data_IF_476026139848
#
_entry.id   IF_476026139848
#
_cell.length_a   1.000
_cell.length_b   1.000
_cell.length_c   1.000
_cell.angle_alpha   90.00
_cell.angle_beta   90.00
_cell.angle_gamma   90.00
#
_symmetry.space_group_name_H-M   'P 1'
#
loop_
_entity.id
_entity.type
_entity.pdbx_description
1 polymer ?
#
# COMPACT_ATOMS: atom_id res chain seq x y z
N UNK A 1 -12.97 11.38 -29.05
CA UNK A 1 -14.09 10.33 -27.95
C UNK A 1 -13.58 9.25 -28.18
N UNK A 2 -12.54 8.56 -26.89
CA UNK A 2 -12.08 7.34 -27.41
C UNK A 2 -13.74 6.42 -26.55
N UNK A 3 -13.78 5.01 -26.91
CA UNK A 3 -14.64 4.15 -26.54
C UNK A 3 -14.92 3.94 -25.24
N UNK A 4 -16.07 4.96 -24.57
CA UNK A 4 -16.13 4.72 -23.40
C UNK A 4 -17.01 3.39 -23.02
N UNK A 5 -17.13 2.20 -24.07
CA UNK A 5 -17.74 1.33 -23.66
C UNK A 5 -17.37 -0.23 -23.44
N UNK A 6 -15.63 -0.48 -24.00
CA UNK A 6 -15.13 -1.63 -24.00
C UNK A 6 -14.65 -1.39 -22.47
N UNK A 7 -15.57 -2.85 -21.95
CA UNK A 7 -14.62 -3.59 -20.65
C UNK A 7 -13.70 -3.91 -20.39
N UNK A 8 -12.63 -3.77 -19.70
CA UNK A 8 -11.37 -3.73 -19.88
C UNK A 8 -10.94 -5.08 -19.15
N UNK A 9 -10.23 -5.55 -20.19
CA UNK A 9 -10.13 -7.69 -20.12
C UNK A 9 -9.51 -8.10 -18.68
N UNK A 10 -8.76 -6.65 -18.22
CA UNK A 10 -8.17 -7.42 -17.21
C UNK A 10 -9.25 -7.68 -15.92
N UNK A 11 -10.16 -6.89 -16.10
CA UNK A 11 -11.64 -6.65 -15.10
C UNK A 11 -12.07 -9.16 -14.86
N UNK A 12 -12.08 -9.29 -16.02
CA UNK A 12 -12.57 -10.23 -16.24
C UNK A 12 -11.28 -11.09 -15.42
N UNK A 13 -9.90 -11.06 -15.98
CA UNK A 13 -8.44 -11.81 -15.22
C UNK A 13 -8.98 -11.81 -13.91
N UNK A 14 -8.93 -10.35 -13.23
CA UNK A 14 -8.95 -10.17 -12.04
C UNK A 14 -9.54 -10.78 -11.17
N UNK A 15 -11.27 -10.80 -11.68
CA UNK A 15 -12.64 -11.56 -11.27
C UNK A 15 -12.51 -13.00 -11.06
N UNK A 16 -12.06 -13.43 -12.14
CA UNK A 16 -12.17 -15.20 -12.21
C UNK A 16 -10.44 -15.76 -11.72
N UNK A 17 -9.28 -14.74 -11.09
CA UNK A 17 -8.47 -14.94 -10.62
C UNK A 17 -8.87 -15.52 -8.74
N UNK A 18 -9.39 -13.88 -8.38
CA UNK A 18 -10.56 -14.14 -7.07
C UNK A 18 -11.14 -15.36 -7.12
N UNK A 19 -12.33 -15.38 -7.70
CA UNK A 19 -13.01 -16.71 -7.96
C UNK A 19 -12.54 -18.13 -7.81
N UNK A 20 -11.39 -18.36 -8.46
CA UNK A 20 -11.23 -19.31 -8.58
C UNK A 20 -9.75 -19.72 -7.28
N UNK A 21 -9.42 -18.78 -6.54
CA UNK A 21 -8.42 -18.93 -5.90
C UNK A 21 -9.19 -18.63 -4.69
N UNK A 22 -9.84 -17.90 -4.47
CA UNK A 22 -10.76 -18.23 -3.50
C UNK A 22 -11.34 -19.24 -2.95
N UNK A 23 -11.88 -19.57 -3.87
CA UNK A 23 -12.60 -21.20 -3.60
C UNK A 23 -11.46 -22.17 -3.24
N UNK A 24 -10.49 -22.47 -3.94
CA UNK A 24 -9.03 -23.21 -3.50
C UNK A 24 -9.03 -22.82 -2.35
N UNK A 25 -8.88 -21.33 -2.00
CA UNK A 25 -8.42 -21.03 -1.01
C UNK A 25 -9.87 -22.04 0.52
N UNK A 26 -10.86 -21.64 -0.02
CA UNK A 26 -11.99 -22.20 1.23
C UNK A 26 -12.13 -23.35 1.25
N UNK A 27 -11.85 -24.43 0.47
CA UNK A 27 -12.22 -25.46 -0.15
C UNK A 27 -10.80 -26.50 0.60
N UNK A 28 -9.48 -25.62 0.92
CA UNK A 28 -8.25 -26.25 1.30
C UNK A 28 -7.44 -27.30 0.48
N UNK A 29 -7.37 -26.64 -0.82
CA UNK A 29 -7.01 -27.66 -2.47
C UNK A 29 -5.61 -27.41 -2.15
N UNK A 30 -5.51 -28.44 -1.44
CA UNK A 30 -3.56 -28.10 -1.44
C UNK A 30 -2.72 -28.62 -2.74
N UNK A 31 -2.09 -28.57 -3.00
CA UNK A 31 -1.05 -27.37 -2.61
C UNK A 31 -1.39 -26.11 -3.02
N UNK A 32 -2.52 -25.89 -3.52
CA UNK A 32 -2.69 -24.19 -4.32
C UNK A 32 -3.33 -23.38 -3.29
N UNK A 33 -4.03 -23.80 -2.58
CA UNK A 33 -4.32 -22.93 -1.17
C UNK A 33 -3.26 -22.44 -0.18
N UNK A 34 -2.32 -23.21 -0.52
CA UNK A 34 -1.00 -22.90 0.24
C UNK A 34 -0.25 -21.27 -0.52
N UNK A 35 -0.84 -20.98 -1.93
CA UNK A 35 -0.07 -20.03 -2.10
C UNK A 35 -1.38 -18.92 -2.47
N UNK A 36 -2.51 -18.96 -2.29
CA UNK A 36 -3.61 -18.25 -2.31
C UNK A 36 -3.53 -16.70 -2.08
N UNK A 37 -2.41 -16.29 -1.39
CA UNK A 37 -2.21 -15.08 -0.59
C UNK A 37 -1.74 -14.13 -2.34
N UNK A 38 -0.78 -14.24 -3.00
CA UNK A 38 -0.44 -13.19 -4.15
C UNK A 38 -1.16 -13.60 -5.02
N UNK A 39 -1.82 -14.60 -5.74
CA UNK A 39 -3.39 -14.45 -6.76
C UNK A 39 -4.09 -13.78 -6.26
N UNK A 40 -4.98 -13.62 -5.64
CA UNK A 40 -6.04 -13.09 -4.74
C UNK A 40 -5.75 -11.39 -4.81
N UNK A 41 -4.74 -11.15 -3.87
CA UNK A 41 -4.33 -9.64 -4.55
C UNK A 41 -3.74 -9.37 -5.51
N UNK A 42 -3.14 -9.63 -6.28
CA UNK A 42 -3.17 -9.57 -7.94
C UNK A 42 -4.23 -9.47 -8.52
N UNK A 43 -5.09 -10.19 -8.60
CA UNK A 43 -6.39 -10.13 -8.91
C UNK A 43 -7.62 -9.08 -8.56
N UNK A 44 -7.40 -8.84 -7.12
CA UNK A 44 -7.72 -7.54 -6.72
C UNK A 44 -7.44 -5.95 -7.15
N UNK A 45 -6.00 -6.27 -7.53
CA UNK A 45 -5.39 -5.19 -7.58
C UNK A 45 -5.58 -4.94 -9.79
N UNK A 46 -5.96 -5.79 -10.50
CA UNK A 46 -6.18 -5.82 -11.85
C UNK A 46 -7.91 -5.55 -11.80
N UNK A 47 -8.90 -6.38 -10.73
CA UNK A 47 -9.99 -5.80 -10.56
C UNK A 47 -10.11 -4.20 -10.31
N UNK A 48 -9.56 -4.11 -9.33
CA UNK A 48 -9.86 -2.63 -8.79
C UNK A 48 -9.33 -1.45 -9.74
N UNK A 49 -8.43 -1.46 -10.78
CA UNK A 49 -7.62 -0.70 -11.59
C UNK A 49 -8.09 -0.75 -12.74
N UNK A 50 -9.23 -2.00 -13.40
CA UNK A 50 -10.70 -1.73 -14.24
C UNK A 50 -11.75 -0.97 -13.93
N UNK A 51 -11.95 -1.40 -12.63
CA UNK A 51 -13.21 -0.53 -11.75
C UNK A 51 -13.06 1.39 -12.50
N UNK A 52 -11.54 1.12 -11.76
CA UNK A 52 -11.06 2.93 -12.02
C UNK A 52 -11.13 3.28 -13.16
N UNK A 53 -10.68 2.49 -14.18
CA UNK A 53 -10.90 2.78 -15.88
C UNK A 53 -12.09 2.44 -16.20
N UNK A 54 -12.85 2.12 -15.59
CA UNK A 54 -14.41 2.35 -16.03
C UNK A 54 -15.49 3.51 -15.54
N UNK A 55 -14.29 3.98 -14.34
CA UNK A 55 -15.16 5.30 -13.70
C UNK A 55 -14.69 6.55 -14.62
N UNK A 56 -13.50 6.42 -14.67
CA UNK A 56 -12.43 8.04 -14.73
C UNK A 56 -12.26 7.89 -16.64
N UNK A 57 -12.36 6.90 -17.41
CA UNK A 57 -11.63 6.36 -18.20
C UNK A 57 -10.13 6.26 -18.59
N UNK A 58 -9.70 6.12 -17.30
CA UNK A 58 -8.19 6.37 -16.97
C UNK A 58 -7.53 5.31 -15.74
N UNK A 59 -6.20 4.66 -15.80
CA UNK A 59 -6.10 4.28 -14.51
C UNK A 59 -4.65 3.88 -13.78
N UNK A 60 -4.20 3.25 -13.46
CA UNK A 60 -2.82 3.31 -12.63
C UNK A 60 -2.13 2.64 -14.10
N UNK A 61 -2.29 1.13 -14.82
CA UNK A 61 -2.30 0.23 -15.50
C UNK A 61 -2.42 1.25 -16.87
N UNK A 62 -3.37 1.81 -16.98
CA UNK A 62 -3.79 2.53 -18.19
C UNK A 62 -3.01 3.27 -18.64
N UNK A 63 -2.54 4.50 -17.35
CA UNK A 63 -1.88 5.59 -18.14
C UNK A 63 -0.31 4.76 -17.70
N UNK A 64 -0.01 4.21 -17.08
CA UNK A 64 1.77 3.75 -17.17
C UNK A 64 2.07 2.43 -16.77
N UNK A 65 2.02 1.79 -16.73
CA UNK A 65 1.56 0.06 -16.58
C UNK A 65 3.58 -0.22 -15.76
N UNK A 66 4.46 0.24 -16.22
CA UNK A 66 5.96 0.51 -15.81
C UNK A 66 6.05 1.00 -14.73
N UNK A 67 4.95 1.80 -14.10
CA UNK A 67 5.34 2.72 -13.01
C UNK A 67 4.56 1.82 -11.69
N UNK A 68 3.82 1.16 -12.16
CA UNK A 68 2.53 0.05 -11.54
C UNK A 68 3.81 -1.19 -10.95
N UNK A 69 4.44 -1.40 -12.13
CA UNK A 69 5.26 -2.18 -11.92
C UNK A 69 6.32 -1.71 -10.71
N UNK A 70 7.06 -0.79 -10.34
CA UNK A 70 8.07 -0.14 -9.60
C UNK A 70 6.95 -0.45 -8.01
N UNK A 71 5.76 0.04 -8.38
CA UNK A 71 4.81 0.06 -6.82
C UNK A 71 5.02 -1.79 -6.60
N UNK A 72 5.11 -2.34 -7.07
CA UNK A 72 5.08 -4.03 -6.45
C UNK A 72 6.95 -4.10 -5.73
N UNK A 73 7.60 -3.68 -6.78
CA UNK A 73 9.43 -3.59 -6.86
C UNK A 73 9.73 -2.87 -5.03
N UNK A 74 8.99 -1.55 -5.17
CA UNK A 74 9.00 -0.60 -3.93
C UNK A 74 8.92 -1.30 -2.70
N UNK A 75 7.27 -1.97 -3.01
CA UNK A 75 6.58 -2.66 -1.84
C UNK A 75 6.91 -3.72 -1.14
N UNK A 76 8.17 -4.42 -1.90
CA UNK A 76 9.44 -5.25 -1.17
C UNK A 76 9.74 -5.29 0.11
N UNK A 77 10.50 -3.67 0.00
CA UNK A 77 11.46 -3.05 0.63
C UNK A 77 11.02 -2.63 1.68
N UNK A 78 9.47 -1.77 1.46
CA UNK A 78 9.15 -1.33 2.33
C UNK A 78 8.55 -2.16 3.31
N UNK A 79 7.91 -3.39 2.84
CA UNK A 79 7.29 -4.36 3.80
C UNK A 79 8.30 -5.32 4.31
N UNK A 80 9.05 -5.74 3.89
CA UNK A 80 10.93 -6.16 4.79
C UNK A 80 11.18 -5.33 5.47
N UNK A 81 10.66 -4.16 5.62
CA UNK A 81 11.36 -3.24 6.93
C UNK A 81 10.00 -3.13 7.56
N UNK A 82 8.89 -3.44 7.43
CA UNK A 82 7.67 -3.74 8.85
C UNK A 82 8.44 -4.96 9.34
N UNK A 83 8.52 -5.80 8.22
CA UNK A 83 8.50 -7.18 9.55
C UNK A 83 9.86 -7.31 10.08
N UNK A 84 10.84 -6.39 9.88
CA UNK A 84 12.32 -6.66 10.36
C UNK A 84 12.28 -5.41 11.97
N UNK A 85 10.74 -4.51 11.73
CA UNK A 85 10.57 -4.03 13.19
C UNK A 85 9.29 -4.62 14.11
N UNK A 86 8.63 -5.58 13.05
CA UNK A 86 8.01 -6.70 13.52
C UNK A 86 8.60 -7.58 14.61
N UNK A 87 9.88 -8.13 14.30
CA UNK A 87 10.76 -8.72 15.05
C UNK A 87 10.56 -8.42 16.32
N UNK A 88 11.25 -7.33 16.17
CA UNK A 88 11.10 -6.23 17.96
C UNK A 88 9.67 -6.33 18.50
N UNK A 89 8.67 -5.85 17.71
CA UNK A 89 7.76 -5.37 18.25
C UNK A 89 6.46 -6.69 18.64
N UNK A 90 6.73 -7.48 17.89
CA UNK A 90 6.12 -9.19 18.67
C UNK A 90 4.79 -8.63 17.60
N UNK A 91 4.24 -7.70 16.87
CA UNK A 91 2.67 -7.46 17.03
C UNK A 91 1.78 -8.44 15.80
N UNK A 92 2.64 -8.79 14.66
CA UNK A 92 2.09 -10.24 14.15
C UNK A 92 2.85 -11.58 13.69
N UNK A 93 2.50 -12.72 14.15
CA UNK A 93 2.62 -13.51 13.25
C UNK A 93 2.38 -14.73 12.35
N UNK A 94 3.18 -15.33 12.13
CA UNK A 94 2.57 -16.04 10.47
C UNK A 94 2.26 -17.74 10.95
N UNK A 95 1.26 -18.33 10.90
CA UNK A 95 0.78 -19.52 10.96
C UNK A 95 1.05 -19.95 9.82
N UNK A 96 1.91 -21.20 9.16
CA UNK A 96 2.26 -21.67 8.13
C UNK A 96 1.72 -23.16 8.07
N UNK A 97 1.08 -23.28 6.83
CA UNK A 97 0.35 -24.81 6.39
C UNK A 97 1.55 -25.56 6.58
N UNK A 98 2.62 -25.63 6.82
CA UNK A 98 3.50 -26.47 6.57
C UNK A 98 5.05 -25.76 7.26
N UNK A 99 5.96 -26.32 7.59
CA UNK A 99 7.35 -25.67 7.85
C UNK A 99 7.95 -25.63 6.29
N UNK A 100 8.58 -24.40 6.24
CA UNK A 100 8.95 -23.65 5.38
C UNK A 100 10.46 -23.62 5.28
N UNK A 101 11.77 -23.84 4.28
CA UNK A 101 12.98 -23.43 4.49
C UNK A 101 13.08 -21.86 4.39
N UNK A 102 14.12 -21.55 5.02
CA UNK A 102 13.98 -19.91 5.27
C UNK A 102 13.91 -19.14 4.12
N UNK A 103 14.82 -19.76 3.16
CA UNK A 103 14.48 -19.53 1.67
C UNK A 103 13.26 -19.77 0.94
N UNK A 104 12.48 -20.44 1.04
CA UNK A 104 11.55 -20.80 0.38
C UNK A 104 10.45 -19.92 1.27
N UNK A 105 10.20 -19.52 2.49
CA UNK A 105 9.56 -18.05 3.17
C UNK A 105 10.15 -17.19 2.47
N UNK A 106 11.22 -16.66 2.74
CA UNK A 106 11.91 -15.48 2.40
C UNK A 106 11.09 -15.06 0.53
N UNK A 107 11.24 -16.14 0.03
CA UNK A 107 11.12 -16.16 -1.66
C UNK A 107 8.99 -15.98 -1.92
N UNK A 108 8.60 -16.81 -0.99
CA UNK A 108 7.14 -16.65 -1.00
C UNK A 108 7.29 -14.95 -0.06
N UNK A 109 7.18 -14.82 1.11
CA UNK A 109 6.84 -13.46 1.41
C UNK A 109 7.09 -12.74 0.80
N UNK A 110 8.61 -12.37 0.04
CA UNK A 110 8.83 -11.54 -0.90
C UNK A 110 7.54 -11.21 -1.76
N UNK A 111 6.70 -12.37 -2.24
CA UNK A 111 6.28 -12.15 -3.38
C UNK A 111 4.70 -11.73 -2.96
N UNK A 112 4.43 -11.66 -1.71
CA UNK A 112 3.20 -11.98 -1.28
C UNK A 112 3.52 -10.14 -0.53
N UNK A 113 4.18 -9.87 -0.27
CA UNK A 113 4.84 -8.39 0.35
C UNK A 113 5.06 -7.57 -1.08
N UNK A 114 5.17 -8.07 -2.05
CA UNK A 114 5.03 -7.43 -3.77
C UNK A 114 3.75 -6.38 -3.90
N UNK A 115 2.42 -7.13 -3.48
CA UNK A 115 1.15 -6.51 -3.71
C UNK A 115 0.62 -5.41 -2.75
N UNK A 116 1.38 -5.25 -1.76
CA UNK A 116 0.63 -4.08 -0.59
C UNK A 116 0.54 -2.66 -1.17
N UNK A 117 1.85 -2.00 -1.72
CA UNK A 117 1.57 -1.16 -2.10
C UNK A 117 0.69 -0.73 -3.34
N UNK A 118 0.83 -1.31 -4.59
CA UNK A 118 0.15 -1.76 -5.55
C UNK A 118 -1.36 -1.56 -5.14
N UNK A 119 -1.45 -2.46 -4.19
CA UNK A 119 -3.51 -2.37 -3.62
C UNK A 119 -3.51 -1.28 -3.29
N UNK A 120 -2.85 -0.90 -2.35
CA UNK A 120 -2.88 0.40 -1.82
C UNK A 120 -3.44 1.76 -2.60
N UNK A 121 -1.75 1.99 -3.70
CA UNK A 121 -2.55 2.83 -4.45
C UNK A 121 -3.42 2.52 -5.34
N UNK A 122 -3.79 1.55 -5.90
CA UNK A 122 -5.14 1.46 -6.70
C UNK A 122 -6.56 1.80 -6.45
N UNK A 123 -6.79 1.47 -4.91
CA UNK A 123 -7.47 1.12 -3.91
C UNK A 123 -7.80 3.03 -3.53
N UNK A 124 -6.95 3.83 -3.13
CA UNK A 124 -6.78 5.19 -3.46
C UNK A 124 -7.09 5.86 -4.68
N UNK A 125 -7.13 5.30 -5.91
CA UNK A 125 -7.58 6.11 -6.98
C UNK A 125 -9.06 5.39 -7.47
N UNK A 126 -9.49 4.01 -6.28
CA UNK A 126 -10.81 4.54 -6.79
C UNK A 126 -11.42 4.78 -6.12
N UNK A 127 -11.04 5.10 -4.19
CA UNK A 127 -12.06 6.11 -3.36
C UNK A 127 -12.17 7.32 -4.00
N UNK A 128 -11.00 7.93 -4.43
CA UNK A 128 -10.61 9.20 -5.35
C UNK A 128 -12.09 9.37 -6.34
N UNK A 129 -12.53 8.57 -7.27
CA UNK A 129 -13.36 8.52 -8.19
C UNK A 129 -14.75 8.70 -7.60
N UNK A 130 -14.89 8.40 -6.35
CA UNK A 130 -15.78 8.82 -5.77
C UNK A 130 -16.06 10.14 -5.52
N UNK A 131 -15.12 10.99 -5.60
CA UNK A 131 -15.48 12.31 -5.48
C UNK A 131 -15.79 12.87 -4.17
N UNK A 132 -15.69 11.70 -3.25
CA UNK A 132 -16.17 11.72 -1.36
C UNK A 132 -14.97 11.66 -1.06
N UNK A 133 -14.44 13.09 -0.94
CA UNK A 133 -13.30 13.64 0.46
C UNK A 133 -13.56 15.16 0.92
N UNK A 134 -13.92 14.63 2.05
CA UNK A 134 -14.13 15.37 3.12
C UNK A 134 -13.12 16.65 3.77
N UNK A 135 -11.59 15.75 3.33
CA UNK A 135 -10.54 16.61 3.91
C UNK A 135 -10.22 17.36 2.69
N UNK A 136 -10.43 17.60 1.01
CA UNK A 136 -9.95 17.98 0.43
C UNK A 136 -9.74 19.44 0.29
N UNK A 137 -10.42 19.76 1.14
CA UNK A 137 -10.23 21.49 1.66
C UNK A 137 -9.95 21.76 3.03
N UNK A 138 -8.92 22.00 3.70
CA UNK A 138 -8.59 22.01 4.89
C UNK A 138 -7.86 23.27 4.87
N UNK A 139 -7.28 23.74 5.94
CA UNK A 139 -5.92 25.34 6.18
C UNK A 139 -5.12 24.78 5.57
N UNK A 140 -4.09 25.30 5.17
CA UNK A 140 -2.87 25.16 4.46
C UNK A 140 -2.06 24.68 5.56
N UNK A 141 -1.22 23.57 5.85
CA UNK A 141 -0.17 23.75 7.02
C UNK A 141 0.96 23.60 6.01
N UNK A 142 1.59 24.97 6.42
CA UNK A 142 3.45 25.53 5.92
C UNK A 142 4.08 24.74 6.26
N UNK A 143 4.63 24.40 5.59
CA UNK A 143 6.12 23.05 5.23
C UNK A 143 7.23 23.78 5.26
N UNK A 144 7.46 24.35 7.18
CA UNK A 144 8.33 25.44 7.04
C UNK A 144 9.28 24.53 7.27
N UNK A 145 11.36 25.18 7.16
CA UNK A 145 12.61 24.31 7.67
C UNK A 145 12.07 23.67 8.84
N UNK A 146 11.37 24.39 9.97
CA UNK A 146 11.66 24.11 11.51
C UNK A 146 10.59 22.64 11.69
N UNK A 147 9.15 23.26 10.82
CA UNK A 147 8.28 21.96 11.19
C UNK A 147 8.45 21.03 10.41
N UNK A 148 9.54 20.60 8.83
CA UNK A 148 10.03 19.76 8.68
C UNK A 148 10.75 18.76 9.29
N UNK A 149 11.92 19.50 9.71
CA UNK A 149 12.96 18.65 11.12
C UNK A 149 12.18 18.47 12.02
N UNK A 150 11.09 18.99 12.62
CA UNK A 150 10.86 18.26 13.64
C UNK A 150 9.57 17.32 14.05
N UNK A 151 9.20 17.08 12.78
CA UNK A 151 8.19 15.72 11.71
C UNK A 151 9.32 14.82 11.75
N UNK A 152 10.45 14.90 10.94
CA UNK A 152 11.66 14.21 10.82
C UNK A 152 12.14 13.23 12.36
N UNK A 153 12.44 14.29 12.86
CA UNK A 153 12.54 13.51 14.47
C UNK A 153 11.35 13.16 15.17
N UNK A 154 10.84 13.62 14.96
CA UNK A 154 9.30 12.74 15.69
C UNK A 154 9.36 11.97 15.02
N UNK A 155 9.79 11.29 14.34
CA UNK A 155 9.83 9.61 13.26
C UNK A 155 10.98 8.97 14.02
N UNK A 156 12.06 9.61 14.38
CA UNK A 156 12.91 9.06 14.89
C UNK A 156 12.82 8.88 16.58
N UNK A 157 12.18 9.97 17.29
CA UNK A 157 11.68 9.81 17.78
C UNK A 157 10.34 8.32 18.20
N UNK A 158 9.53 8.06 17.62
CA UNK A 158 8.88 7.14 17.14
C UNK A 158 9.25 5.60 16.89
N UNK A 159 10.35 5.33 16.11
CA UNK A 159 11.14 4.54 16.01
C UNK A 159 12.13 3.99 16.72
N UNK A 160 12.99 4.75 17.86
CA UNK A 160 12.93 4.26 19.05
C UNK A 160 12.60 4.17 20.08
N UNK A 161 10.67 4.62 20.19
CA UNK A 161 10.32 4.15 21.36
C UNK A 161 9.55 2.70 21.18
N UNK A 162 9.68 2.74 19.48
CA UNK A 162 9.36 0.63 19.08
C UNK A 162 10.41 -0.05 20.25
N UNK A 163 11.62 -0.08 20.07
CA UNK A 163 13.18 -0.06 20.55
C UNK A 163 12.64 -0.01 22.44
N UNK A 164 12.40 0.66 22.57
CA UNK A 164 12.45 0.56 24.16
C UNK A 164 11.29 0.60 25.02
N UNK A 165 9.97 0.81 24.13
CA UNK A 165 8.66 -0.01 25.03
C UNK A 165 7.72 -0.44 23.62
N UNK A 166 8.64 -1.97 23.35
CA UNK A 166 7.94 -2.45 22.05
C UNK A 166 6.51 -3.30 22.41
N UNK A 167 6.05 -3.49 23.42
CA UNK A 167 4.63 -3.82 24.31
C UNK A 167 3.66 -2.82 23.66
N UNK A 168 4.53 -1.14 23.78
CA UNK A 168 2.92 -0.63 23.96
C UNK A 168 2.74 0.84 22.84
N UNK A 169 4.27 0.81 21.87
CA UNK A 169 4.60 1.97 20.92
C UNK A 169 4.12 1.02 19.79
N UNK A 170 4.07 -0.28 19.21
CA UNK A 170 3.52 -0.77 18.51
C UNK A 170 2.75 -0.04 17.81
N UNK A 171 1.74 0.82 17.98
CA UNK A 171 0.11 1.59 16.91
C UNK A 171 1.49 2.95 16.18
N UNK A 172 2.90 3.19 16.79
CA UNK A 172 3.59 4.07 15.92
C UNK A 172 4.15 3.72 15.19
N UNK A 173 4.71 2.85 14.87
CA UNK A 173 5.19 2.02 13.86
C UNK A 173 4.55 2.42 12.55
N UNK A 174 3.89 2.57 12.24
CA UNK A 174 3.27 2.78 10.74
C UNK A 174 3.14 4.11 10.43
N UNK A 175 3.38 5.03 11.75
CA UNK A 175 3.39 6.91 11.85
C UNK A 175 5.04 6.70 11.19
N UNK A 176 5.89 5.89 12.09
CA UNK A 176 6.99 6.23 12.14
C UNK A 176 8.05 6.48 10.65
N UNK A 177 7.37 5.71 9.64
CA UNK A 177 8.23 5.91 8.43
C UNK A 177 7.71 7.03 7.83
N UNK A 178 6.22 7.04 7.84
CA UNK A 178 5.50 8.76 7.23
C UNK A 178 6.35 9.63 7.58
N UNK A 179 6.46 10.09 8.93
CA UNK A 179 7.16 10.96 9.54
C UNK A 179 8.66 11.33 9.10
N UNK A 180 9.10 9.64 9.04
CA UNK A 180 10.51 9.72 8.80
C UNK A 180 11.07 10.50 6.93
N UNK A 181 10.23 9.47 6.40
CA UNK A 181 10.17 10.03 4.98
C UNK A 181 9.37 10.80 4.22
N UNK A 182 8.34 11.45 4.48
CA UNK A 182 7.76 12.27 4.14
C UNK A 182 8.48 14.00 3.95
N UNK A 183 8.94 13.99 5.13
CA UNK A 183 9.92 15.31 4.95
C UNK A 183 10.82 15.33 4.06
N UNK A 184 11.41 14.65 4.25
CA UNK A 184 12.41 14.28 3.40
C UNK A 184 12.36 14.13 1.71
N UNK A 185 11.17 13.72 1.39
CA UNK A 185 10.59 13.87 -0.03
C UNK A 185 9.85 15.19 -0.35
N UNK A 186 9.58 15.76 0.91
CA UNK A 186 8.80 17.31 0.80
C UNK A 186 10.39 17.96 0.43
N UNK A 187 11.58 17.81 1.15
CA UNK A 187 12.72 18.66 0.92
C UNK A 187 13.22 18.52 -0.26
N UNK A 188 13.26 17.41 -1.16
CA UNK A 188 13.81 17.05 -1.96
C UNK A 188 12.72 17.39 -3.45
N UNK A 189 11.73 17.68 -3.07
CA UNK A 189 10.77 18.78 -4.43
C UNK A 189 9.97 17.08 -4.84
N UNK A 190 9.61 15.88 -4.13
CA UNK A 190 8.98 14.90 -4.89
C UNK A 190 7.46 15.22 -4.49
N UNK A 191 6.72 14.51 -4.87
CA UNK A 191 5.33 13.96 -4.70
C UNK A 191 5.23 13.71 -3.46
N UNK A 192 4.77 14.45 -1.89
CA UNK A 192 4.70 14.08 -0.57
C UNK A 192 3.51 14.77 -0.03
N UNK A 193 3.41 13.96 1.41
CA UNK A 193 1.80 14.38 1.78
C UNK A 193 2.13 16.26 2.39
N UNK A 194 3.25 16.33 2.58
CA UNK A 194 3.48 17.73 2.89
C UNK A 194 3.30 18.68 2.12
N UNK A 195 3.41 18.47 0.45
CA UNK A 195 3.26 19.26 -0.38
C UNK A 195 1.66 19.56 -0.72
N UNK A 196 1.19 18.69 -0.55
CA UNK A 196 -0.77 18.73 -0.64
C UNK A 196 -0.87 19.42 0.73
N UNK A 197 -0.86 18.99 1.58
CA UNK A 197 -1.47 19.88 2.73
C UNK A 197 -1.08 21.21 2.80
N UNK A 198 0.41 21.23 2.94
CA UNK A 198 0.63 23.37 2.33
C UNK A 198 -0.36 23.59 1.35
N UNK A 199 -0.96 23.21 0.30
CA UNK A 199 -2.23 23.99 -0.15
C UNK A 199 -3.44 23.35 0.18
N UNK A 200 -3.22 23.18 1.14
CA UNK A 200 -4.96 22.96 1.78
C UNK A 200 -5.42 21.72 1.32
N UNK A 201 -4.94 20.99 0.54
CA UNK A 201 -5.37 19.60 0.23
C UNK A 201 -4.62 18.44 0.61
N UNK A 202 -5.95 17.53 1.66
CA UNK A 202 -5.55 16.71 2.54
C UNK A 202 -5.99 15.51 2.35
N UNK A 203 -6.35 15.70 0.69
CA UNK A 203 -6.87 14.43 0.24
C UNK A 203 -6.22 12.89 0.37
N UNK A 204 -4.58 13.07 0.03
CA UNK A 204 -4.11 11.71 0.33
C UNK A 204 -4.21 11.15 1.94
N UNK A 205 -3.87 12.11 2.70
CA UNK A 205 -4.56 11.67 4.36
C UNK A 205 -6.17 10.92 4.16
N UNK A 206 -6.89 10.99 3.69
CA UNK A 206 -8.10 10.60 3.92
C UNK A 206 -8.13 9.40 2.94
N UNK A 207 -7.33 9.24 1.27
CA UNK A 207 -7.52 8.50 0.31
C UNK A 207 -6.76 7.45 0.60
N UNK A 208 -5.71 7.59 1.43
CA UNK A 208 -4.81 6.50 2.08
C UNK A 208 -5.09 6.03 2.88
N UNK A 209 -6.15 5.93 3.96
CA UNK A 209 -6.76 6.10 4.97
C UNK A 209 -7.81 4.66 4.79
N UNK A 210 -8.55 4.95 3.82
CA UNK A 210 -9.86 4.24 3.57
C UNK A 210 -9.23 3.27 2.06
#
# INVERSE_FOLDING_TARGET
MGDRTRIPRRLFVGLGLIAVVWTLSWTHTRPFSDYAFFPLWFGYILTVDALVYLRTATSPIARHGPRVALLFVSSIGLWWLFELLNERVQNWHYITPREYSPLAYALLATIAFSTVTPAVFTTTELVRSWGLDPLRRLPALRQTRRFLLSAHLAGWAMLVSLLVFPDVAFPVMWLSLIFLLDPLVTVLGGHSIGRYVERGDWSPVFNLAL
#
